data_IF_101024293224
#
_entry.id   IF_101024293224
#
_cell.length_a   1.000
_cell.length_b   1.000
_cell.length_c   1.000
_cell.angle_alpha   90.00
_cell.angle_beta   90.00
_cell.angle_gamma   90.00
#
_symmetry.space_group_name_H-M   'P 1'
#
loop_
_entity.id
_entity.type
_entity.pdbx_description
1 polymer ?
#
# COMPACT_ATOMS: atom_id res chain seq x y z
N UNK A 1 -0.21 1.90 -22.86
CA UNK A 1 -0.99 2.86 -22.73
C UNK A 1 -1.64 3.37 -23.81
N UNK A 2 -3.09 3.62 -23.45
CA UNK A 2 -3.85 3.95 -24.62
C UNK A 2 -4.45 5.94 -24.20
N UNK A 3 -4.19 6.42 -25.23
CA UNK A 3 -3.90 7.98 -25.86
C UNK A 3 -5.69 8.36 -26.17
N UNK A 4 -6.25 8.89 -25.80
CA UNK A 4 -7.38 9.47 -26.17
C UNK A 4 -7.57 10.99 -26.30
N UNK A 5 -8.16 11.68 -27.82
CA UNK A 5 -8.03 13.12 -27.84
C UNK A 5 -9.23 13.35 -28.38
N UNK A 6 -9.85 14.11 -26.91
CA UNK A 6 -11.55 14.54 -27.39
C UNK A 6 -11.23 16.05 -28.36
N UNK A 7 -11.89 15.81 -29.43
CA UNK A 7 -11.96 17.02 -30.31
C UNK A 7 -13.30 17.18 -30.62
N UNK A 8 -14.11 18.64 -30.82
CA UNK A 8 -15.29 18.85 -31.23
C UNK A 8 -14.91 18.76 -32.90
N UNK A 9 -16.22 18.67 -33.83
CA UNK A 9 -16.14 19.02 -35.25
C UNK A 9 -15.55 19.93 -35.47
N UNK A 10 -14.27 20.12 -36.95
CA UNK A 10 -12.88 21.23 -37.38
C UNK A 10 -12.75 22.08 -36.10
N UNK A 11 -12.02 21.29 -35.23
CA UNK A 11 -11.47 22.06 -34.65
C UNK A 11 -10.30 22.46 -35.30
N UNK A 12 -9.48 23.81 -34.82
CA UNK A 12 -8.79 24.14 -35.70
C UNK A 12 -6.91 23.54 -34.98
N UNK A 13 -7.00 23.44 -33.61
CA UNK A 13 -5.91 22.82 -33.17
C UNK A 13 -6.29 21.08 -33.15
N UNK A 14 -7.09 20.59 -33.55
CA UNK A 14 -7.10 19.20 -33.60
C UNK A 14 -5.78 18.45 -34.05
N UNK A 15 -5.48 18.99 -35.60
CA UNK A 15 -4.14 18.35 -36.13
C UNK A 15 -2.76 18.72 -35.22
N UNK A 16 -2.97 19.88 -34.66
CA UNK A 16 -2.13 20.14 -34.04
C UNK A 16 -1.65 19.46 -32.46
N UNK A 17 -2.39 19.15 -32.24
CA UNK A 17 -2.18 18.17 -31.22
C UNK A 17 -1.97 16.79 -31.38
N UNK A 18 -2.64 16.23 -32.79
CA UNK A 18 -2.29 14.85 -33.01
C UNK A 18 -0.65 14.94 -33.61
N UNK A 19 0.16 16.34 -34.32
CA UNK A 19 1.57 16.31 -34.63
C UNK A 19 2.28 16.30 -33.42
N UNK A 20 2.01 16.85 -32.15
CA UNK A 20 2.64 17.07 -31.42
C UNK A 20 2.81 16.14 -30.81
N UNK A 21 1.56 15.31 -30.49
CA UNK A 21 1.52 13.78 -29.94
C UNK A 21 2.58 13.10 -30.62
N UNK A 22 2.79 13.03 -32.04
CA UNK A 22 3.38 12.06 -32.49
C UNK A 22 4.98 12.30 -32.16
N UNK A 23 5.04 13.44 -32.05
CA UNK A 23 6.59 13.97 -31.76
C UNK A 23 7.14 13.22 -30.10
N UNK A 24 6.23 13.28 -29.60
CA UNK A 24 5.87 12.77 -27.66
C UNK A 24 6.29 11.47 -28.04
N UNK A 25 5.85 10.76 -28.62
CA UNK A 25 5.30 9.08 -28.66
C UNK A 25 6.73 8.78 -29.21
N UNK A 26 7.48 9.72 -29.71
CA UNK A 26 9.30 8.80 -30.54
C UNK A 26 9.73 8.33 -29.51
N UNK A 27 9.64 6.36 -30.07
CA UNK A 27 10.02 6.26 -29.40
C UNK A 27 9.35 5.00 -28.17
N UNK A 28 7.65 5.46 -28.32
CA UNK A 28 7.16 5.10 -27.05
C UNK A 28 5.91 4.22 -27.71
N UNK A 29 5.10 2.71 -27.18
CA UNK A 29 4.53 2.40 -27.98
C UNK A 29 2.80 2.56 -26.95
N UNK A 30 2.15 3.55 -27.78
CA UNK A 30 1.05 4.34 -27.51
C UNK A 30 -0.17 3.73 -28.35
N UNK A 31 -1.33 3.23 -28.28
CA UNK A 31 -2.72 3.53 -28.73
C UNK A 31 -3.01 5.19 -28.59
N UNK A 32 -3.04 5.67 -30.19
CA UNK A 32 -3.52 6.93 -30.34
C UNK A 32 -5.06 6.96 -30.91
N UNK A 33 -6.41 7.07 -30.11
CA UNK A 33 -7.12 7.49 -30.76
C UNK A 33 -8.35 8.28 -30.92
N UNK A 34 -8.66 9.04 -31.56
CA UNK A 34 -9.39 10.38 -31.74
C UNK A 34 -11.01 10.15 -31.88
N UNK A 35 -11.54 11.01 -30.87
CA UNK A 35 -13.11 11.24 -30.47
C UNK A 35 -13.49 12.42 -30.89
N UNK A 36 -14.55 12.30 -31.53
CA UNK A 36 -15.15 13.71 -32.21
C UNK A 36 -16.04 13.23 -31.27
N UNK A 37 -16.43 15.27 -30.29
CA UNK A 37 -17.75 15.05 -29.52
C UNK A 37 -18.95 16.44 -30.08
N UNK A 38 -19.58 15.76 -30.36
CA UNK A 38 -20.69 16.58 -31.05
C UNK A 38 -22.22 17.55 -30.09
N UNK A 39 -21.88 16.88 -28.87
CA UNK A 39 -22.63 17.75 -27.94
C UNK A 39 -22.43 17.35 -26.14
N UNK A 40 -23.07 18.82 -26.09
CA UNK A 40 -22.51 18.66 -24.20
C UNK A 40 -22.45 17.56 -23.30
N UNK A 41 -23.52 16.79 -23.69
CA UNK A 41 -23.79 15.25 -23.07
C UNK A 41 -22.77 14.42 -23.26
N UNK A 42 -22.03 14.26 -24.41
CA UNK A 42 -20.62 13.26 -24.50
C UNK A 42 -19.79 14.57 -24.15
N UNK A 43 -19.36 15.51 -23.94
CA UNK A 43 -18.63 16.40 -23.30
C UNK A 43 -18.38 16.33 -21.76
N UNK A 44 -19.70 16.30 -20.93
CA UNK A 44 -19.69 15.26 -19.75
C UNK A 44 -19.63 14.04 -19.30
N UNK A 45 -19.99 13.22 -20.07
CA UNK A 45 -19.72 11.77 -19.89
C UNK A 45 -18.55 11.47 -20.28
N UNK A 46 -17.15 12.49 -20.95
CA UNK A 46 -15.90 11.92 -21.09
C UNK A 46 -14.92 12.72 -21.04
N UNK A 47 -15.83 14.07 -19.97
CA UNK A 47 -14.92 14.35 -19.22
C UNK A 47 -13.99 15.81 -20.05
N UNK A 48 -14.86 16.21 -21.22
CA UNK A 48 -13.80 16.92 -21.83
C UNK A 48 -14.04 18.34 -21.44
N UNK A 49 -13.19 19.39 -20.90
CA UNK A 49 -13.25 20.55 -20.63
C UNK A 49 -12.55 21.81 -21.63
N UNK A 50 -12.60 20.99 -22.90
CA UNK A 50 -12.70 21.84 -23.93
C UNK A 50 -11.74 21.29 -25.19
N UNK A 51 -12.27 21.61 -26.24
CA UNK A 51 -11.15 21.11 -27.37
C UNK A 51 -9.70 21.59 -27.98
N UNK A 52 -8.62 20.63 -27.93
CA UNK A 52 -8.65 19.60 -28.04
C UNK A 52 -8.50 19.21 -26.53
N UNK A 53 -9.45 17.99 -25.90
CA UNK A 53 -8.50 17.43 -24.44
C UNK A 53 -7.87 15.80 -24.73
N UNK A 54 -6.56 16.26 -24.15
CA UNK A 54 -5.83 14.99 -24.36
C UNK A 54 -5.88 14.11 -22.95
N UNK A 55 -6.58 12.36 -22.99
CA UNK A 55 -6.60 11.42 -22.34
C UNK A 55 -5.84 10.68 -22.29
N UNK A 56 -5.05 10.65 -21.57
CA UNK A 56 -3.86 9.57 -20.93
C UNK A 56 -4.69 8.36 -20.22
N UNK A 57 -4.85 7.18 -20.40
CA UNK A 57 -5.52 6.22 -20.00
C UNK A 57 -6.80 6.44 -19.47
N UNK A 58 -7.76 7.41 -20.16
CA UNK A 58 -8.63 8.07 -19.31
C UNK A 58 -8.84 8.82 -18.93
N UNK A 59 -7.55 9.55 -17.89
CA UNK A 59 -7.32 10.98 -17.26
C UNK A 59 -6.79 11.63 -17.89
N UNK A 60 -7.31 13.15 -17.54
CA UNK A 60 -6.53 14.34 -18.02
C UNK A 60 -5.45 15.05 -17.61
N UNK A 61 -4.86 14.59 -17.78
CA UNK A 61 -3.22 15.07 -16.96
C UNK A 61 -3.23 16.63 -17.32
N UNK A 62 -3.82 17.45 -17.77
CA UNK A 62 -3.69 19.08 -17.68
C UNK A 62 -5.31 19.64 -17.13
N UNK A 63 -5.89 18.52 -16.06
CA UNK A 63 -7.51 19.23 -15.91
C UNK A 63 -7.09 20.46 -14.75
N UNK A 64 -7.66 21.69 -15.06
CA UNK A 64 -8.19 22.38 -13.98
C UNK A 64 -9.77 22.25 -13.14
N UNK A 65 -9.17 22.14 -11.41
CA UNK A 65 -10.35 21.62 -10.91
C UNK A 65 -11.31 22.42 -10.69
N UNK A 66 -12.39 21.74 -10.92
CA UNK A 66 -13.90 22.95 -11.05
C UNK A 66 -13.92 23.48 -12.04
N UNK A 67 -13.43 23.03 -13.48
CA UNK A 67 -13.69 23.41 -14.79
C UNK A 67 -14.38 22.66 -14.88
N UNK A 68 -15.21 23.31 -15.55
CA UNK A 68 -16.61 22.63 -16.41
C UNK A 68 -16.64 21.87 -17.35
N UNK A 69 -17.37 20.37 -18.24
CA UNK A 69 -17.08 20.15 -19.59
C UNK A 69 -17.48 21.06 -20.46
N UNK A 70 -17.52 21.23 -21.28
CA UNK A 70 -16.84 22.30 -22.72
C UNK A 70 -16.96 21.72 -24.16
N UNK A 71 -17.71 22.37 -25.00
CA UNK A 71 -17.57 22.31 -26.04
C UNK A 71 -16.55 23.46 -26.96
N UNK A 72 -16.14 24.26 -25.78
CA UNK A 72 -15.22 25.22 -26.52
C UNK A 72 -13.35 25.17 -26.26
N UNK A 73 -12.99 25.99 -27.08
CA UNK A 73 -11.70 25.98 -27.22
C UNK A 73 -10.69 25.75 -26.05
N UNK A 74 -9.57 24.84 -25.95
CA UNK A 74 -9.32 24.83 -24.41
C UNK A 74 -8.01 25.21 -24.71
N UNK A 75 -7.86 26.40 -23.95
CA UNK A 75 -6.26 26.83 -23.89
C UNK A 75 -5.51 26.08 -22.57
N UNK A 76 -4.01 26.06 -23.24
CA UNK A 76 -3.29 25.21 -22.87
C UNK A 76 -1.68 26.91 -22.25
N UNK A 77 -1.49 26.67 -20.71
CA UNK A 77 -0.41 27.42 -20.38
C UNK A 77 0.90 26.58 -20.24
N UNK A 78 1.87 27.48 -21.32
CA UNK A 78 3.17 26.58 -21.36
C UNK A 78 3.80 27.15 -20.08
N UNK A 79 5.34 26.85 -20.14
CA UNK A 79 6.04 26.93 -18.80
C UNK A 79 6.60 28.77 -19.34
N UNK A 80 6.62 28.97 -19.98
CA UNK A 80 7.06 30.51 -20.69
C UNK A 80 5.59 31.40 -20.44
N UNK A 81 4.77 30.88 -19.90
CA UNK A 81 3.16 31.91 -19.78
C UNK A 81 2.33 32.13 -21.10
N UNK A 82 2.57 31.82 -22.04
CA UNK A 82 1.74 31.58 -23.08
C UNK A 82 0.73 30.60 -23.07
N UNK A 83 -0.46 30.93 -23.32
CA UNK A 83 -2.10 30.38 -23.80
C UNK A 83 -2.12 29.49 -25.00
N UNK A 84 -1.95 28.79 -25.74
CA UNK A 84 -1.87 27.69 -26.25
C UNK A 84 -3.31 27.31 -26.70
N UNK A 85 -4.05 26.42 -28.25
CA UNK A 85 -4.89 25.89 -28.18
C UNK A 85 -4.41 24.18 -28.06
N UNK A 86 -3.31 23.86 -28.34
CA UNK A 86 -3.04 22.86 -27.46
C UNK A 86 -1.53 22.70 -26.61
N UNK A 87 -1.47 21.74 -25.91
CA UNK A 87 -0.17 21.00 -25.07
C UNK A 87 1.17 21.28 -26.05
N UNK A 88 2.27 21.52 -25.12
CA UNK A 88 3.31 21.53 -25.71
C UNK A 88 3.61 20.26 -25.95
N UNK A 89 4.88 19.71 -26.89
CA UNK A 89 5.75 18.33 -26.85
C UNK A 89 6.37 18.46 -25.97
N UNK A 90 6.57 19.30 -24.84
CA UNK A 90 7.67 18.82 -23.31
C UNK A 90 6.40 18.39 -22.51
N UNK A 91 5.60 19.25 -22.67
CA UNK A 91 4.23 19.10 -21.29
C UNK A 91 3.64 17.62 -21.50
N UNK A 92 3.42 17.38 -23.07
CA UNK A 92 2.79 15.80 -23.55
C UNK A 92 4.26 14.64 -22.81
N UNK A 93 5.26 14.99 -22.98
CA UNK A 93 6.11 14.34 -23.06
C UNK A 93 6.24 14.12 -21.05
N UNK A 94 6.30 15.06 -20.27
CA UNK A 94 6.45 14.87 -19.16
C UNK A 94 4.57 14.58 -18.37
N UNK A 95 3.56 14.43 -19.08
CA UNK A 95 2.20 13.81 -19.13
C UNK A 95 2.48 12.39 -19.06
N UNK A 96 3.43 12.04 -20.07
CA UNK A 96 3.58 10.39 -20.44
C UNK A 96 4.95 9.62 -19.72
N UNK A 97 5.36 10.53 -19.38
CA UNK A 97 6.96 10.16 -18.37
C UNK A 97 6.08 9.90 -16.86
N UNK A 98 5.13 10.78 -16.71
CA UNK A 98 4.25 10.63 -14.91
C UNK A 98 3.22 9.56 -15.09
N UNK A 99 3.04 9.03 -16.90
CA UNK A 99 1.39 8.20 -17.00
C UNK A 99 2.72 6.73 -16.88
N UNK A 100 3.99 6.88 -17.03
CA UNK A 100 4.75 5.39 -16.97
C UNK A 100 4.77 5.43 -15.74
N UNK A 101 5.48 6.40 -15.21
CA UNK A 101 5.58 5.98 -13.71
C UNK A 101 3.92 6.08 -13.25
N UNK A 102 2.91 6.23 -13.37
CA UNK A 102 2.25 5.73 -12.64
C UNK A 102 1.55 4.73 -13.06
N UNK A 103 1.63 3.90 -14.49
CA UNK A 103 1.73 2.60 -15.25
C UNK A 103 2.18 1.72 -13.92
N UNK A 104 3.55 1.87 -13.22
CA UNK A 104 4.27 0.96 -12.31
C UNK A 104 2.92 1.23 -11.12
N UNK A 105 2.45 2.38 -10.95
CA UNK A 105 1.67 2.77 -9.61
C UNK A 105 -0.05 2.16 -9.12
N UNK A 106 -0.61 1.71 -10.73
CA UNK A 106 -1.62 1.63 -10.71
C UNK A 106 -2.27 0.24 -10.76
N UNK A 107 -1.64 -0.64 -9.16
CA UNK A 107 -2.36 -1.62 -9.05
C UNK A 107 -3.70 -1.10 -7.98
N UNK A 108 -4.59 -2.19 -7.92
CA UNK A 108 -5.33 -2.01 -7.04
C UNK A 108 -4.89 -2.18 -5.34
N UNK A 109 -4.90 -1.58 -4.87
CA UNK A 109 -4.72 -1.19 -3.13
C UNK A 109 -4.28 -2.62 -2.90
N UNK A 110 -3.07 -2.64 -2.87
CA UNK A 110 -2.38 -3.95 -2.32
C UNK A 110 -2.87 -3.91 -1.05
N UNK A 111 -3.69 -5.15 -0.64
CA UNK A 111 -4.27 -5.27 0.87
C UNK A 111 -2.73 -5.70 1.49
N UNK A 112 -1.94 -4.85 2.09
CA UNK A 112 -0.65 -5.29 2.98
C UNK A 112 -1.18 -5.91 4.02
N UNK A 113 -2.14 -6.03 4.14
CA UNK A 113 -2.88 -6.52 6.02
C UNK A 113 -3.52 -7.39 5.39
N UNK A 114 -3.87 -8.02 4.47
CA UNK A 114 -4.61 -9.66 3.74
C UNK A 114 -5.73 -9.70 4.35
N UNK A 115 -6.52 -9.21 4.86
CA UNK A 115 -7.40 -9.22 5.36
C UNK A 115 -8.66 -8.35 4.43
N UNK A 116 -8.67 -8.42 3.15
CA UNK A 116 -9.22 -8.01 2.14
C UNK A 116 -9.70 -7.03 3.39
N UNK A 117 -9.18 -5.80 3.26
CA UNK A 117 -9.41 -4.27 3.74
C UNK A 117 -9.90 -4.25 5.37
N UNK A 118 -9.91 -5.12 6.06
CA UNK A 118 -10.72 -5.42 6.97
C UNK A 118 -9.65 -4.74 8.37
N UNK A 119 -8.24 -4.18 8.16
CA UNK A 119 -7.40 -3.91 8.87
C UNK A 119 -7.08 -4.72 9.99
N UNK A 120 -6.33 -4.50 10.68
CA UNK A 120 -6.15 -5.44 11.64
C UNK A 120 -6.26 -5.42 13.41
N UNK A 121 -7.18 -4.20 13.62
CA UNK A 121 -7.33 -4.08 14.98
C UNK A 121 -8.89 -4.65 14.79
N UNK A 122 -8.75 -5.49 16.31
CA UNK A 122 -10.21 -6.41 16.41
C UNK A 122 -11.46 -5.36 17.39
N UNK A 123 -12.58 -6.02 17.12
CA UNK A 123 -13.74 -4.94 17.43
C UNK A 123 -13.76 -4.96 18.84
N UNK A 124 -13.88 -3.88 19.97
CA UNK A 124 -14.30 -3.89 20.86
C UNK A 124 -15.15 -4.94 21.48
N UNK A 125 -16.14 -5.40 21.00
CA UNK A 125 -17.20 -6.06 21.44
C UNK A 125 -16.85 -7.53 21.51
N UNK A 126 -17.24 -8.30 22.99
CA UNK A 126 -16.91 -9.65 23.12
C UNK A 126 -15.43 -9.95 23.45
N UNK A 127 -14.89 -8.51 24.31
CA UNK A 127 -13.41 -8.53 24.50
C UNK A 127 -12.07 -8.89 23.80
N UNK A 128 -13.02 -9.11 22.39
CA UNK A 128 -11.30 -9.32 21.45
C UNK A 128 -10.42 -8.46 21.16
N UNK A 129 -11.05 -7.12 21.20
CA UNK A 129 -9.55 -6.20 21.42
C UNK A 129 -8.69 -5.80 22.23
N UNK A 130 -9.37 -6.33 23.37
CA UNK A 130 -8.93 -6.21 25.35
C UNK A 130 -7.65 -7.80 25.00
N UNK A 131 -8.19 -8.46 24.66
CA UNK A 131 -6.99 -9.99 24.18
C UNK A 131 -6.06 -9.63 23.18
N UNK A 132 -6.29 -9.24 22.42
CA UNK A 132 -5.59 -8.73 21.21
C UNK A 132 -4.56 -7.85 21.75
N UNK A 133 -4.64 -7.07 22.30
CA UNK A 133 -3.44 -6.39 22.49
C UNK A 133 -2.68 -6.72 24.17
N UNK A 134 -3.55 -7.56 24.83
CA UNK A 134 -2.88 -8.58 25.49
C UNK A 134 -1.90 -9.32 25.22
N UNK A 135 -2.14 -9.86 23.96
CA UNK A 135 -1.23 -11.23 22.98
C UNK A 135 -0.12 -9.93 22.68
N UNK A 136 -0.80 -8.76 21.96
CA UNK A 136 0.48 -8.10 21.42
C UNK A 136 1.48 -7.34 22.35
N UNK A 137 0.96 -7.10 23.64
CA UNK A 137 1.74 -6.20 24.60
C UNK A 137 2.63 -7.26 25.42
N UNK A 138 1.51 -8.63 25.20
CA UNK A 138 3.26 -9.86 25.96
C UNK A 138 4.00 -10.35 24.70
N UNK A 139 3.88 -10.24 23.67
CA UNK A 139 4.92 -10.46 22.83
C UNK A 139 6.30 -9.01 22.78
N UNK A 140 5.73 -7.70 23.20
CA UNK A 140 6.99 -6.75 22.98
C UNK A 140 7.62 -6.88 24.42
N UNK A 141 7.10 -7.53 25.60
CA UNK A 141 7.21 -7.73 27.10
C UNK A 141 8.27 -9.26 26.97
N UNK A 142 7.55 -10.06 26.31
CA UNK A 142 8.60 -11.52 26.34
C UNK A 142 9.78 -11.74 25.60
N UNK A 143 9.00 -11.32 24.07
CA UNK A 143 10.03 -12.02 22.97
C UNK A 143 9.09 -13.34 22.72
N UNK A 144 7.80 -13.49 22.92
CA UNK A 144 7.61 -14.49 22.75
C UNK A 144 5.49 -14.92 23.20
N UNK A 145 5.02 -15.87 22.72
CA UNK A 145 3.26 -15.86 22.54
C UNK A 145 2.70 -16.43 24.31
N UNK A 146 2.08 -15.31 24.38
CA UNK A 146 1.44 -16.00 26.26
C UNK A 146 0.83 -17.13 25.37
N UNK A 147 0.99 -17.87 26.46
CA UNK A 147 -0.24 -19.40 26.69
C UNK A 147 -1.47 -18.59 27.23
N UNK A 148 -2.64 -19.40 27.04
CA UNK A 148 -4.32 -18.97 26.93
C UNK A 148 -4.55 -18.90 28.37
N UNK A 149 -3.86 -19.61 29.31
CA UNK A 149 -3.87 -19.16 30.78
C UNK A 149 -3.56 -17.55 30.87
N UNK A 150 -2.61 -16.96 30.50
CA UNK A 150 -2.27 -15.95 30.90
C UNK A 150 -3.32 -14.56 30.12
N UNK A 151 -4.32 -15.02 29.62
CA UNK A 151 -5.22 -14.07 28.84
C UNK A 151 -6.44 -14.16 29.47
N UNK A 152 -6.23 -14.66 30.49
CA UNK A 152 -7.48 -15.11 31.49
C UNK A 152 -8.30 -13.77 31.62
N UNK A 153 -7.25 -13.07 32.29
CA UNK A 153 -7.57 -11.51 33.23
C UNK A 153 -8.42 -10.83 31.89
N UNK A 154 -7.68 -10.56 31.02
CA UNK A 154 -8.54 -10.06 30.06
C UNK A 154 -9.57 -10.31 29.45
N UNK A 155 -9.97 -11.48 28.96
CA UNK A 155 -11.33 -12.01 28.96
C UNK A 155 -12.67 -11.92 29.76
N UNK A 156 -11.78 -12.28 31.13
CA UNK A 156 -13.04 -12.57 32.29
C UNK A 156 -13.50 -11.04 32.53
N UNK A 157 -12.83 -9.90 32.42
CA UNK A 157 -13.20 -8.33 32.02
C UNK A 157 -14.40 -8.18 31.30
N UNK A 158 -14.83 -9.28 30.43
CA UNK A 158 -15.79 -9.32 29.27
C UNK A 158 -16.90 -10.29 29.46
N UNK A 159 -16.51 -11.35 30.33
CA UNK A 159 -17.51 -12.00 30.81
C UNK A 159 -17.20 -13.29 29.74
N UNK A 160 -15.90 -13.89 29.38
CA UNK A 160 -15.41 -14.66 28.30
C UNK A 160 -14.15 -15.42 28.95
N UNK A 161 -14.18 -16.48 28.67
CA UNK A 161 -12.80 -17.18 29.17
C UNK A 161 -11.82 -16.99 27.30
N UNK A 162 -10.53 -17.00 27.96
CA UNK A 162 -9.34 -16.36 27.40
C UNK A 162 -9.74 -17.65 25.81
N UNK A 163 -9.80 -18.67 26.23
CA UNK A 163 -10.09 -19.71 25.10
C UNK A 163 -11.24 -19.61 23.83
N UNK A 164 -11.92 -19.05 24.59
CA UNK A 164 -13.33 -18.36 23.52
C UNK A 164 -12.84 -17.54 22.47
N UNK A 165 -11.83 -16.45 23.20
CA UNK A 165 -11.81 -15.46 22.71
C UNK A 165 -10.67 -15.51 21.29
N UNK A 166 -10.05 -16.32 21.90
CA UNK A 166 -8.58 -16.22 21.07
C UNK A 166 -9.47 -17.06 19.95
N UNK A 167 -9.97 -18.04 20.42
CA UNK A 167 -10.58 -18.94 18.74
C UNK A 167 -11.63 -18.06 17.71
N UNK A 168 -12.07 -16.83 18.51
CA UNK A 168 -12.72 -16.07 17.87
C UNK A 168 -11.84 -15.45 16.96
N UNK A 169 -10.79 -14.85 17.71
CA UNK A 169 -9.71 -13.89 17.09
C UNK A 169 -8.98 -14.66 16.22
N UNK A 170 -8.73 -16.10 16.28
CA UNK A 170 -8.58 -16.72 15.20
C UNK A 170 -9.14 -17.24 13.83
N UNK A 171 -10.39 -17.24 14.40
CA UNK A 171 -11.72 -17.93 13.23
C UNK A 171 -11.68 -16.37 12.16
N UNK A 172 -11.74 -15.04 13.10
CA UNK A 172 -11.69 -14.11 12.32
C UNK A 172 -10.12 -13.25 11.60
N UNK A 173 -9.19 -14.37 11.71
CA UNK A 173 -7.83 -14.02 11.52
C UNK A 173 -7.03 -12.78 11.88
N UNK A 174 -7.75 -12.70 12.76
CA UNK A 174 -6.61 -11.44 14.25
C UNK A 174 -5.31 -11.84 14.30
N UNK A 175 -5.87 -13.47 14.78
CA UNK A 175 -4.32 -14.37 15.25
C UNK A 175 -4.38 -15.41 14.38
N UNK A 176 -3.11 -15.91 14.63
CA UNK A 176 -2.88 -17.54 13.99
C UNK A 176 -2.81 -18.89 14.74
N UNK A 177 -3.39 -19.45 14.72
CA UNK A 177 -3.62 -20.86 15.90
C UNK A 177 -3.04 -21.70 15.34
N UNK A 178 -2.37 -22.65 16.05
CA UNK A 178 -1.66 -24.26 15.62
C UNK A 178 -2.79 -25.27 15.81
N UNK A 179 -2.52 -26.40 15.70
CA UNK A 179 -3.70 -27.14 15.86
C UNK A 179 -4.67 -27.60 16.87
N UNK A 180 -3.57 -26.94 17.95
CA UNK A 180 -3.65 -27.07 19.23
C UNK A 180 -4.56 -26.01 20.06
N UNK A 181 -5.15 -24.97 19.05
CA UNK A 181 -5.59 -23.80 19.53
C UNK A 181 -4.23 -22.65 19.93
N UNK A 182 -3.05 -23.33 19.90
CA UNK A 182 -2.14 -22.34 20.32
C UNK A 182 -1.87 -21.14 19.73
N UNK A 183 -1.43 -19.88 20.17
CA UNK A 183 -1.19 -18.58 19.32
C UNK A 183 -0.09 -18.50 18.46
N UNK A 184 0.32 -19.06 17.21
CA UNK A 184 1.43 -19.04 16.13
C UNK A 184 1.69 -17.91 15.62
N UNK A 185 1.07 -17.04 15.55
CA UNK A 185 1.34 -14.98 15.06
C UNK A 185 -0.08 -14.71 15.73
N UNK A 186 0.34 -13.30 15.73
CA UNK A 186 -0.58 -12.01 16.08
C UNK A 186 0.02 -10.89 15.73
N UNK A 187 -0.39 -10.54 14.66
CA UNK A 187 0.39 -9.68 13.67
C UNK A 187 0.43 -8.41 14.45
N UNK A 188 1.96 -7.71 14.41
CA UNK A 188 3.07 -8.03 13.30
C UNK A 188 4.10 -9.41 13.86
N UNK A 189 3.80 -9.87 14.84
CA UNK A 189 4.60 -10.56 15.53
C UNK A 189 4.16 -12.32 15.09
N UNK A 190 5.34 -13.47 15.28
CA UNK A 190 5.53 -14.28 15.24
C UNK A 190 5.91 -15.20 15.93
N UNK A 191 5.56 -16.35 16.64
CA UNK A 191 5.84 -17.08 17.64
C UNK A 191 7.01 -18.38 18.01
N UNK A 192 7.24 -17.86 16.37
CA UNK A 192 8.42 -19.23 16.20
C UNK A 192 10.00 -18.19 15.23
N UNK A 193 10.99 -18.22 14.72
CA UNK A 193 11.61 -17.60 14.50
C UNK A 193 11.30 -17.24 12.85
N UNK A 194 11.60 -16.17 12.68
CA UNK A 194 11.56 -15.75 10.78
C UNK A 194 12.75 -15.14 10.44
N UNK A 195 12.83 -14.83 9.10
CA UNK A 195 13.72 -14.21 8.59
C UNK A 195 14.20 -12.78 9.27
N UNK A 196 12.44 -12.14 9.49
CA UNK A 196 12.27 -10.71 9.60
C UNK A 196 12.59 -10.93 11.47
N UNK A 197 13.88 -10.00 11.95
CA UNK A 197 13.85 -10.17 13.25
C UNK A 197 14.10 -8.98 13.77
N UNK A 198 13.41 -8.34 14.67
CA UNK A 198 13.60 -7.16 15.63
C UNK A 198 13.51 -7.26 16.87
N UNK A 199 14.46 -6.24 17.10
CA UNK A 199 15.14 -5.97 18.19
C UNK A 199 15.36 -5.13 19.09
N UNK A 200 13.91 -4.80 20.20
CA UNK A 200 13.30 -3.50 21.02
C UNK A 200 14.54 -2.42 21.65
N UNK A 201 14.28 -1.42 21.67
CA UNK A 201 15.30 -0.55 22.68
C UNK A 201 15.27 -1.24 24.30
N UNK A 202 14.22 -2.27 24.71
CA UNK A 202 14.58 -3.05 25.66
C UNK A 202 15.19 -3.98 25.86
N UNK A 203 15.76 -4.53 24.93
CA UNK A 203 16.50 -5.90 24.49
C UNK A 203 16.03 -6.78 24.27
N UNK A 204 14.71 -6.72 24.29
CA UNK A 204 13.81 -7.78 23.74
C UNK A 204 13.85 -8.17 22.22
N UNK A 205 13.96 -9.24 21.80
CA UNK A 205 13.87 -9.99 20.55
C UNK A 205 12.65 -10.61 20.31
N UNK A 206 11.68 -9.77 19.04
CA UNK A 206 10.96 -10.43 18.72
C UNK A 206 11.17 -10.75 17.10
N UNK A 207 10.61 -11.92 16.67
CA UNK A 207 10.31 -12.38 15.16
C UNK A 207 8.78 -11.64 14.42
N UNK A 208 9.28 -11.38 13.67
CA UNK A 208 7.89 -10.80 12.40
C UNK A 208 7.88 -11.43 11.59
N UNK A 209 6.30 -11.65 10.88
CA UNK A 209 6.10 -12.45 9.84
C UNK A 209 6.17 -12.37 8.43
N UNK A 210 6.50 -10.34 8.31
CA UNK A 210 6.97 -10.54 6.90
C UNK A 210 7.43 -8.88 7.36
N UNK A 211 7.85 -7.97 5.96
CA UNK A 211 8.41 -6.92 5.90
C UNK A 211 8.24 -5.67 6.55
N UNK A 212 6.34 -5.99 6.06
CA UNK A 212 5.89 -4.43 6.69
C UNK A 212 5.26 -4.71 7.99
N UNK A 213 5.17 -5.90 8.64
CA UNK A 213 4.63 -6.21 10.25
C UNK A 213 6.31 -5.40 10.69
N UNK A 214 7.52 -6.10 10.45
CA UNK A 214 8.65 -5.71 10.56
C UNK A 214 8.79 -4.08 10.92
N UNK A 215 8.81 -3.34 10.12
CA UNK A 215 8.15 -1.95 9.88
C UNK A 215 7.25 -1.33 11.18
N UNK A 216 6.41 -2.37 10.98
CA UNK A 216 4.78 -1.64 11.81
C UNK A 216 5.43 -2.11 13.36
N UNK A 217 6.44 -2.73 13.98
CA UNK A 217 6.90 -3.35 15.22
C UNK A 217 6.60 -1.51 15.82
N UNK A 218 7.99 -1.22 15.24
CA UNK A 218 7.99 0.37 15.73
C UNK A 218 7.76 1.68 16.42
N UNK A 219 6.26 1.84 14.96
CA UNK A 219 5.50 2.53 15.48
C UNK A 219 3.81 2.06 16.02
N UNK A 220 3.94 1.03 16.24
CA UNK A 220 2.69 0.22 16.80
C UNK A 220 3.25 0.47 18.75
N UNK A 221 4.36 -0.13 18.88
CA UNK A 221 4.91 0.26 20.11
C UNK A 221 5.15 1.59 20.91
N UNK A 222 5.56 2.83 19.79
CA UNK A 222 5.84 4.14 19.70
C UNK A 222 7.68 3.80 20.16
N UNK A 223 8.59 2.88 20.15
CA UNK A 223 9.75 2.47 20.24
C UNK A 223 10.76 2.22 19.45
N UNK A 224 11.89 2.46 19.99
CA UNK A 224 13.41 2.41 18.82
C UNK A 224 13.29 1.09 18.86
N UNK A 225 13.79 0.24 17.67
CA UNK A 225 13.82 -0.75 17.43
C UNK A 225 15.44 -0.74 16.01
N UNK A 226 15.59 -2.37 16.52
CA UNK A 226 16.54 -2.40 14.87
C UNK A 226 15.85 -3.49 14.09
N UNK A 227 15.88 -3.77 13.04
CA UNK A 227 15.36 -4.94 12.16
C UNK A 227 16.46 -5.48 11.44
N UNK A 228 16.71 -7.00 11.55
CA UNK A 228 17.56 -7.48 10.46
C UNK A 228 16.90 -8.38 10.03
N UNK A 229 17.00 -8.27 8.83
CA UNK A 229 16.51 -9.35 7.68
C UNK A 229 17.69 -10.26 6.82
N UNK A 230 17.83 -10.76 5.98
CA UNK A 230 17.96 -11.49 4.92
C UNK A 230 17.56 -11.28 3.10
N UNK A 231 17.66 -10.69 2.15
CA UNK A 231 17.71 -10.82 0.52
C UNK A 231 17.39 -12.49 0.66
N UNK A 232 15.99 -12.87 0.01
CA UNK A 232 16.01 -14.34 -0.51
C UNK A 232 16.51 -14.62 -1.32
N UNK A 233 16.91 -13.81 -2.43
CA UNK A 233 17.79 -13.89 -3.50
C UNK A 233 19.35 -14.23 -3.38
N UNK A 234 20.12 -13.19 -2.59
CA UNK A 234 21.42 -13.72 -2.28
C UNK A 234 22.31 -13.89 -1.06
N UNK A 235 21.15 -13.58 0.03
CA UNK A 235 21.43 -13.99 1.36
C UNK A 235 21.90 -12.98 1.94
N UNK A 236 22.10 -11.76 1.39
CA UNK A 236 22.97 -10.96 2.14
C UNK A 236 21.85 -9.98 3.40
N UNK A 237 22.73 -9.46 4.35
CA UNK A 237 21.84 -9.22 5.06
C UNK A 237 21.34 -7.51 4.82
N UNK A 238 20.49 -7.66 5.28
CA UNK A 238 19.72 -6.07 5.29
C UNK A 238 18.95 -5.67 7.34
N UNK A 239 19.48 -4.44 7.35
CA UNK A 239 19.34 -4.01 8.93
C UNK A 239 18.87 -2.61 8.22
N UNK A 240 17.45 -2.62 9.30
CA UNK A 240 16.81 -1.06 9.34
C UNK A 240 17.25 -0.75 11.06
N UNK A 241 17.04 0.66 11.36
CA UNK A 241 17.11 1.13 12.57
C UNK A 241 16.49 2.12 12.15
N UNK A 242 15.47 2.23 13.55
CA UNK A 242 14.46 3.31 14.02
C UNK A 242 14.92 4.01 15.05
N UNK A 243 15.08 4.88 15.20
CA UNK A 243 15.68 5.77 15.91
C UNK A 243 15.12 7.46 16.09
N UNK A 244 14.07 7.56 17.04
CA UNK A 244 13.50 8.48 17.39
C UNK A 244 12.63 8.75 16.60
N UNK A 245 11.67 7.81 15.69
CA UNK A 245 11.03 7.76 14.99
C UNK A 245 11.32 7.63 13.36
N UNK A 246 12.82 8.02 13.17
CA UNK A 246 13.22 8.02 12.23
C UNK A 246 14.14 6.39 11.69
N UNK A 247 13.77 6.04 10.50
CA UNK A 247 14.10 4.52 10.08
C UNK A 247 15.28 4.97 9.21
N UNK A 248 16.23 4.39 9.34
CA UNK A 248 17.41 3.89 8.22
C UNK A 248 17.39 3.03 8.17
N UNK A 249 17.62 2.77 6.55
CA UNK A 249 18.09 1.69 6.07
C UNK A 249 19.64 1.43 5.14
N UNK A 250 20.02 -0.18 5.75
CA UNK A 250 21.21 -0.17 5.08
C UNK A 250 21.13 -2.03 4.50
N UNK A 251 21.62 -2.06 3.16
CA UNK A 251 21.95 -1.44 2.06
C UNK A 251 20.83 -0.31 1.98
N UNK A 252 21.64 0.81 1.72
CA UNK A 252 20.52 2.29 0.91
C UNK A 252 19.68 2.11 0.07
N UNK A 253 20.28 1.18 -0.76
CA UNK A 253 19.03 0.92 -1.96
C UNK A 253 18.17 -0.48 -1.69
N UNK A 254 17.94 -0.84 -0.40
CA UNK A 254 17.09 -1.67 0.06
C UNK A 254 15.32 -1.51 -0.12
N UNK A 255 15.00 -1.78 -0.66
CA UNK A 255 13.41 -1.97 -0.81
C UNK A 255 12.06 -3.38 -0.57
N UNK A 256 11.01 -2.91 -0.59
CA UNK A 256 10.38 -4.12 -0.16
C UNK A 256 9.34 -4.26 -1.09
N UNK A 257 9.07 -6.01 -1.47
CA UNK A 257 8.46 -6.19 -2.35
C UNK A 257 6.86 -7.00 -1.62
N UNK A 258 5.99 -5.82 -2.07
CA UNK A 258 4.48 -5.82 -1.58
C UNK A 258 3.92 -6.43 -2.22
N UNK A 259 3.41 -7.79 -2.06
CA UNK A 259 2.38 -8.77 -2.73
C UNK A 259 1.57 -9.47 -2.66
N UNK A 260 0.57 -10.22 -2.90
CA UNK A 260 -0.53 -11.53 -2.49
C UNK A 260 -0.22 -12.47 -3.50
N UNK A 261 -0.54 -13.60 -2.86
CA UNK A 261 -1.16 -14.84 -3.79
C UNK A 261 -2.66 -14.61 -4.02
N UNK A 262 -2.89 -15.43 -5.59
CA UNK A 262 -4.11 -15.16 -6.20
C UNK A 262 -5.32 -16.02 -5.07
N UNK A 263 -4.81 -16.71 -3.95
CA UNK A 263 -5.73 -17.89 -3.45
C UNK A 263 -6.42 -16.80 -2.26
N UNK A 264 -7.35 -17.60 -1.92
CA UNK A 264 -8.19 -17.21 -0.65
C UNK A 264 -7.41 -17.67 0.49
N UNK A 265 -7.63 -17.22 1.41
CA UNK A 265 -6.97 -17.44 3.13
C UNK A 265 -6.42 -16.75 4.01
N UNK A 266 -6.14 -17.47 5.12
CA UNK A 266 -5.07 -16.27 6.12
C UNK A 266 -4.30 -15.63 5.95
N UNK A 267 -4.17 -14.22 6.46
CA UNK A 267 -2.93 -13.37 6.04
C UNK A 267 -1.50 -13.72 6.01
N UNK A 268 -1.34 -14.69 6.79
CA UNK A 268 -0.07 -15.75 6.51
C UNK A 268 -0.08 -16.37 5.58
N UNK A 269 -0.91 -16.69 5.23
CA UNK A 269 -0.50 -17.85 3.62
C UNK A 269 -0.61 -17.20 2.59
N UNK A 270 -1.02 -15.60 2.26
CA UNK A 270 -1.73 -15.36 1.60
C UNK A 270 -0.90 -13.97 0.72
N UNK A 271 -0.32 -13.51 1.89
CA UNK A 271 0.57 -12.21 1.82
C UNK A 271 2.00 -12.04 2.31
N UNK A 272 1.97 -12.90 3.35
CA UNK A 272 3.39 -12.91 4.22
C UNK A 272 4.32 -13.57 3.56
N UNK A 273 4.22 -14.43 2.75
CA UNK A 273 5.23 -15.11 1.89
C UNK A 273 5.90 -14.42 0.75
N UNK A 274 4.95 -13.34 0.06
CA UNK A 274 5.73 -12.11 -0.94
C UNK A 274 6.04 -11.52 0.07
N UNK A 275 5.79 -10.72 0.99
CA UNK A 275 6.02 -9.39 1.61
C UNK A 275 7.52 -9.27 2.73
N UNK A 276 8.75 -9.46 1.33
CA UNK A 276 10.63 -9.57 1.91
C UNK A 276 11.01 -8.18 1.83
N UNK A 277 12.26 -7.99 2.27
CA UNK A 277 12.74 -7.18 2.05
C UNK A 277 13.70 -7.50 0.85
N UNK A 278 14.32 -7.04 0.41
CA UNK A 278 15.96 -7.38 -0.98
C UNK A 278 16.37 -6.12 -0.24
N UNK A 279 17.75 -6.35 -0.78
CA UNK A 279 18.83 -5.18 -0.97
C UNK A 279 18.89 -4.51 -2.09
N UNK A 280 17.99 -4.63 -2.98
CA UNK A 280 17.36 -3.89 -4.31
C UNK A 280 16.64 -4.07 -5.29
N UNK A 281 16.09 -2.86 -5.78
CA UNK A 281 14.95 -3.25 -7.01
C UNK A 281 15.06 -4.51 -7.86
N UNK A 282 16.45 -4.60 -8.25
CA UNK A 282 17.15 -6.10 -8.89
C UNK A 282 16.78 -7.10 -8.24
N UNK A 283 17.00 -7.41 -7.44
CA UNK A 283 16.96 -8.97 -6.56
C UNK A 283 15.41 -8.98 -6.22
N UNK A 284 14.85 -7.63 -6.55
CA UNK A 284 13.05 -8.35 -5.93
C UNK A 284 12.76 -8.40 -7.24
N UNK A 285 12.82 -7.99 -8.00
CA UNK A 285 12.45 -8.59 -9.37
C UNK A 285 12.50 -9.63 -9.93
N UNK A 286 14.06 -9.87 -9.69
CA UNK A 286 14.73 -11.15 -9.86
C UNK A 286 13.91 -12.48 -8.65
N UNK A 287 13.51 -12.37 -7.67
CA UNK A 287 12.79 -12.96 -7.22
C UNK A 287 11.31 -12.83 -7.59
N UNK A 288 10.14 -12.15 -8.13
CA UNK A 288 9.34 -11.89 -8.55
C UNK A 288 9.43 -12.62 -9.25
N UNK A 289 9.98 -13.06 -11.11
CA UNK A 289 9.73 -13.65 -11.83
C UNK A 289 10.25 -15.08 -11.14
N UNK A 290 10.83 -15.96 -10.28
CA UNK A 290 10.82 -16.88 -9.90
C UNK A 290 9.52 -17.24 -9.20
N UNK A 291 8.46 -16.65 -8.56
CA UNK A 291 7.41 -16.79 -7.47
C UNK A 291 6.59 -16.35 -8.51
N UNK A 292 5.97 -16.79 -9.61
CA UNK A 292 4.59 -16.06 -10.38
C UNK A 292 3.47 -16.19 -9.72
N UNK A 293 3.46 -17.29 -8.82
CA UNK A 293 2.01 -17.47 -7.85
C UNK A 293 1.97 -15.77 -7.28
N UNK A 294 2.66 -14.67 -7.31
CA UNK A 294 2.49 -13.72 -6.02
C UNK A 294 2.64 -12.52 -7.23
N UNK A 295 1.61 -12.23 -7.10
CA UNK A 295 1.00 -10.60 -7.79
C UNK A 295 1.64 -9.44 -6.91
N UNK A 296 2.58 -8.46 -7.24
CA UNK A 296 3.14 -7.13 -5.89
C UNK A 296 3.84 -6.67 -7.27
N UNK A 297 4.70 -5.35 -6.38
CA UNK A 297 6.22 -4.48 -6.66
C UNK A 297 6.76 -4.51 -6.06
N UNK A 298 7.80 -4.09 -5.95
CA UNK A 298 8.61 -3.56 -5.77
C UNK A 298 8.47 -2.13 -4.62
N UNK A 299 8.22 -1.48 -3.82
CA UNK A 299 7.69 -0.62 -2.90
C UNK A 299 9.26 -0.12 -2.53
N UNK A 300 9.21 1.46 -2.24
CA UNK A 300 10.69 2.43 -1.65
C UNK A 300 9.72 2.53 0.07
N UNK A 301 11.54 2.54 0.44
CA UNK A 301 11.60 3.08 1.59
C UNK A 301 10.48 3.69 2.53
N UNK A 302 10.17 4.83 2.11
CA UNK A 302 8.85 5.67 2.62
C UNK A 302 7.45 5.00 2.39
N UNK A 303 7.61 4.50 1.46
CA UNK A 303 5.88 3.52 1.15
C UNK A 303 6.13 2.72 1.99
N UNK A 304 7.15 1.57 2.21
CA UNK A 304 6.86 0.58 3.02
C UNK A 304 7.08 1.24 4.51
N UNK A 305 7.19 1.97 5.02
CA UNK A 305 7.36 2.57 6.27
C UNK A 305 5.75 2.99 6.69
N UNK A 306 5.57 3.99 5.58
CA UNK A 306 3.99 4.05 5.49
C UNK A 306 2.56 3.10 5.50
N UNK A 307 2.80 2.61 5.00
CA UNK A 307 2.25 0.61 4.97
C UNK A 307 2.24 0.03 6.62
N UNK A 308 2.74 -0.22 6.99
CA UNK A 308 3.64 -0.41 8.22
C UNK A 308 3.25 0.18 9.54
N UNK A 309 3.20 1.95 8.93
CA UNK A 309 2.61 2.55 10.34
C UNK A 309 1.57 3.01 10.41
N UNK A 310 0.43 2.61 8.74
CA UNK A 310 -1.27 2.73 8.54
C UNK A 310 -1.93 1.67 9.00
N UNK A 311 -0.89 0.52 8.88
CA UNK A 311 -1.33 -0.74 9.45
C UNK A 311 -1.52 -1.31 11.45
N UNK A 312 -0.64 -1.22 11.65
CA UNK A 312 -0.08 -1.56 12.83
C UNK A 312 0.01 -0.11 14.01
N UNK A 313 0.51 1.16 13.63
CA UNK A 313 0.25 2.33 14.10
C UNK A 313 -0.42 2.43 15.53
N UNK A 314 -2.15 2.31 14.89
CA UNK A 314 -3.20 2.37 15.92
C UNK A 314 -3.41 1.28 17.16
N UNK A 315 -2.60 0.05 16.93
CA UNK A 315 -3.55 -1.10 17.46
C UNK A 315 -3.40 -1.46 19.00
N UNK A 316 -1.91 -0.47 19.59
CA UNK A 316 -2.18 -0.17 20.97
C UNK A 316 -2.66 0.87 21.50
N UNK A 317 -3.12 1.72 20.95
CA UNK A 317 -3.66 2.99 21.47
C UNK A 317 -5.06 2.60 22.47
N UNK A 318 -5.42 3.33 23.29
CA UNK A 318 -6.60 3.13 23.98
C UNK A 318 -7.85 3.18 23.17
N UNK A 319 -8.95 2.60 23.06
CA UNK A 319 -10.01 2.89 22.71
C UNK A 319 -10.37 4.53 23.14
N UNK A 320 -10.80 5.08 22.45
CA UNK A 320 -11.24 6.52 22.76
C UNK A 320 -12.95 6.15 22.86
N UNK A 321 -13.27 6.99 24.25
CA UNK A 321 -14.43 6.88 24.53
C UNK A 321 -15.40 7.07 24.22
N UNK A 322 -16.49 6.07 23.79
CA UNK A 322 -17.60 6.87 23.03
C UNK A 322 -18.22 7.83 23.88
N UNK A 323 -17.93 9.27 23.49
CA UNK A 323 -18.79 10.05 23.87
C UNK A 323 -19.98 10.16 23.34
N UNK A 324 -21.21 9.85 24.06
CA UNK A 324 -22.58 9.55 23.53
C UNK A 324 -22.84 10.97 22.29
N UNK A 325 -23.21 10.49 21.41
CA UNK A 325 -24.02 11.28 20.81
C UNK A 325 -25.41 11.74 21.43
N UNK A 326 -25.72 12.29 22.66
CA UNK A 326 -26.99 12.57 23.03
C UNK A 326 -28.55 13.06 21.83
N UNK A 327 -28.90 12.36 22.22
CA UNK A 327 -30.28 12.50 21.38
C UNK A 327 -30.66 13.82 21.13
#
# INVERSE_FOLDING_TARGET
>A
MRITVLTVPDCPNGPVVEERLACALEGRGAEVGLVEVGDAEQAVRLGMTGSPTVLIDGVDPFAVSGAPASLSCRLYRGSDGRAEGAPSVADLRRALDAADTTADCACPPIDAAGRAGRGRLAPVAGGLRAVEQAVLRHFAATGHAPVIGELEAAAAAHGRTAAEVVADLGGDDFLVLDDHGRIRAAYPFSAGPTTHRVRLASGIEVWAMCAIDALGVADMLGSDAVITSADPVTSETITDTCAGGHMTWQPSTAVVYVGQRSCTGPAADVACGALNFFTSRRTACTWARRHPDYTGQAVEQSQAEALGRSIFGSLLLAAEPVEGRGC
#
